data_IF_486630163145
#
_entry.id   IF_486630163145
#
_cell.length_a   1.000
_cell.length_b   1.000
_cell.length_c   1.000
_cell.angle_alpha   90.00
_cell.angle_beta   90.00
_cell.angle_gamma   90.00
#
_symmetry.space_group_name_H-M   'P 1'
#
loop_
_entity.id
_entity.type
_entity.pdbx_description
1 polymer ?
#
# COMPACT_ATOMS: atom_id res chain seq x y z
N UNK A 1 31.05 8.63 -2.62
CA UNK A 1 30.20 8.79 -1.15
C UNK A 1 28.91 9.27 -0.96
N UNK A 2 28.69 7.94 -0.16
CA UNK A 2 27.06 7.36 0.01
C UNK A 2 26.51 7.97 0.86
N UNK A 3 25.66 8.70 0.91
CA UNK A 3 24.61 9.13 1.49
C UNK A 3 23.89 8.13 1.88
N UNK A 4 24.05 7.28 3.30
CA UNK A 4 23.15 6.41 3.91
C UNK A 4 21.83 7.64 4.74
N UNK A 5 21.08 8.16 3.85
CA UNK A 5 19.97 8.69 4.27
C UNK A 5 19.10 7.57 5.07
N UNK A 6 19.47 7.75 6.47
CA UNK A 6 18.55 6.60 7.77
C UNK A 6 17.12 7.52 7.20
N UNK A 7 16.31 6.83 6.80
CA UNK A 7 14.74 6.98 6.75
C UNK A 7 14.04 7.88 8.50
N UNK A 8 14.02 8.78 8.22
CA UNK A 8 13.20 9.04 9.26
C UNK A 8 12.11 9.54 8.98
N UNK A 9 11.07 8.41 9.49
CA UNK A 9 9.83 7.83 9.73
C UNK A 9 8.96 9.15 10.63
N UNK A 10 7.76 9.73 10.33
CA UNK A 10 7.15 10.23 11.71
C UNK A 10 5.99 10.03 11.53
N UNK A 11 5.68 9.84 13.24
CA UNK A 11 3.90 9.44 12.99
C UNK A 11 3.31 10.85 13.64
N UNK A 12 1.80 11.03 13.24
CA UNK A 12 1.16 11.90 13.76
C UNK A 12 0.85 11.52 14.80
N UNK A 13 0.88 11.64 15.94
CA UNK A 13 -0.14 11.51 17.32
C UNK A 13 -1.23 12.39 17.41
N UNK A 14 -2.36 11.97 17.53
CA UNK A 14 -3.84 12.44 17.35
C UNK A 14 -4.16 12.55 19.56
N UNK A 15 -4.02 13.65 20.00
CA UNK A 15 -4.80 13.67 21.31
C UNK A 15 -5.94 13.81 21.29
N UNK A 16 -7.05 13.49 21.60
CA UNK A 16 -8.32 13.54 21.92
C UNK A 16 -8.31 14.16 22.93
N UNK A 17 -8.49 15.51 23.57
CA UNK A 17 -8.45 16.04 24.95
C UNK A 17 -10.29 15.84 24.92
N UNK A 18 -11.01 15.33 25.86
CA UNK A 18 -12.19 15.24 26.36
C UNK A 18 -12.39 16.04 26.96
N UNK A 19 -12.66 17.57 27.17
CA UNK A 19 -12.43 18.29 28.42
C UNK A 19 -14.36 18.10 28.55
N UNK A 20 -14.59 17.23 30.07
CA UNK A 20 -15.87 16.97 30.57
C UNK A 20 -15.98 18.07 31.31
N UNK A 21 -16.45 19.22 31.03
CA UNK A 21 -17.36 20.40 32.22
C UNK A 21 -18.60 20.09 32.40
N UNK A 22 -18.74 20.20 33.56
CA UNK A 22 -20.71 19.52 34.11
C UNK A 22 -21.02 21.13 33.32
N UNK A 23 -21.99 21.04 32.64
CA UNK A 23 -22.59 22.35 32.37
C UNK A 23 -23.80 22.66 33.48
N UNK A 24 -22.96 24.03 33.50
CA UNK A 24 -24.36 24.93 34.23
C UNK A 24 -24.92 25.37 33.29
N UNK A 25 -26.35 25.94 33.67
CA UNK A 25 -27.44 26.56 32.38
C UNK A 25 -26.55 27.62 32.15
N UNK A 26 -26.23 28.13 30.70
CA UNK A 26 -27.04 29.69 30.29
C UNK A 26 -26.68 29.54 28.91
N UNK A 27 -27.28 30.27 27.95
CA UNK A 27 -27.54 30.33 26.45
C UNK A 27 -26.60 30.59 25.79
N UNK A 28 -26.13 29.74 24.18
CA UNK A 28 -25.26 30.38 23.09
C UNK A 28 -24.24 31.06 22.89
N UNK A 29 -23.18 29.79 22.48
CA UNK A 29 -22.35 29.87 21.89
C UNK A 29 -22.13 28.35 21.23
N UNK A 30 -21.88 28.49 20.19
CA UNK A 30 -21.19 27.31 18.90
C UNK A 30 -20.22 27.39 19.50
N UNK A 31 -19.36 26.13 20.66
CA UNK A 31 -18.09 25.93 21.17
C UNK A 31 -17.50 25.20 19.20
N UNK A 32 -16.41 26.61 19.48
CA UNK A 32 -15.46 25.72 18.08
C UNK A 32 -15.33 24.33 17.93
N UNK A 33 -15.38 23.83 17.11
CA UNK A 33 -14.98 22.03 17.53
C UNK A 33 -13.61 22.30 17.76
N UNK A 34 -13.02 21.83 18.87
CA UNK A 34 -11.83 21.17 19.50
C UNK A 34 -11.02 20.44 18.09
N UNK A 35 -9.92 21.38 17.63
CA UNK A 35 -8.81 20.98 17.09
C UNK A 35 -7.86 20.36 17.54
N UNK A 36 -8.01 18.88 17.14
CA UNK A 36 -6.92 18.14 18.08
C UNK A 36 -5.77 19.10 17.64
N UNK A 37 -4.66 19.17 18.74
CA UNK A 37 -3.43 19.79 17.82
C UNK A 37 -2.79 18.22 17.91
N UNK A 38 -2.35 18.00 16.31
CA UNK A 38 -1.34 16.99 16.53
C UNK A 38 0.45 17.11 16.74
N UNK A 39 1.08 16.55 16.98
CA UNK A 39 2.21 16.82 17.01
C UNK A 39 2.99 15.54 16.39
N UNK A 40 4.18 15.96 15.70
CA UNK A 40 5.16 15.04 14.33
C UNK A 40 6.20 14.48 15.93
N UNK A 41 6.44 13.01 15.81
CA UNK A 41 7.32 12.25 16.26
C UNK A 41 7.92 11.22 15.51
N UNK A 42 9.44 11.49 15.89
CA UNK A 42 10.89 10.93 15.40
C UNK A 42 10.43 9.30 15.72
N UNK A 43 10.01 8.16 14.59
CA UNK A 43 10.07 6.84 14.87
C UNK A 43 11.30 6.52 15.09
N UNK A 44 11.59 5.51 15.75
CA UNK A 44 12.69 4.52 15.80
C UNK A 44 13.49 3.94 14.55
N UNK A 45 14.45 3.74 13.86
CA UNK A 45 14.92 3.74 12.68
C UNK A 45 14.52 2.75 12.48
N UNK A 46 14.05 2.17 11.10
CA UNK A 46 13.74 0.78 10.17
C UNK A 46 15.21 0.21 10.41
N UNK A 47 15.47 -1.04 10.24
CA UNK A 47 16.34 -2.36 9.80
C UNK A 47 15.87 -2.03 7.99
N UNK A 48 15.26 -1.45 7.32
CA UNK A 48 15.12 -1.26 5.86
C UNK A 48 15.63 -0.20 5.43
N UNK A 49 16.16 -0.23 4.17
CA UNK A 49 16.06 1.12 3.37
C UNK A 49 15.50 1.68 3.06
N UNK A 50 15.51 3.27 2.87
CA UNK A 50 14.91 4.26 2.46
C UNK A 50 13.52 3.49 1.04
N UNK A 51 12.85 4.12 0.65
CA UNK A 51 11.94 3.01 -0.44
C UNK A 51 10.99 4.16 -0.60
N UNK A 52 10.15 4.21 -2.06
CA UNK A 52 9.22 4.71 -3.04
C UNK A 52 9.17 3.85 -3.98
N UNK A 53 7.95 3.50 -4.87
CA UNK A 53 6.61 3.26 -3.97
C UNK A 53 6.65 1.89 -3.37
N UNK A 54 6.78 1.89 -2.05
CA UNK A 54 6.63 0.44 -1.82
C UNK A 54 4.77 0.05 -1.22
N UNK A 55 5.08 -0.86 -1.12
CA UNK A 55 3.33 -2.07 -0.08
C UNK A 55 3.54 -1.03 1.03
N UNK A 56 2.06 -0.35 1.75
CA UNK A 56 2.30 -0.21 3.16
C UNK A 56 1.04 -0.31 3.49
N UNK A 57 0.87 -1.02 4.25
CA UNK A 57 -0.49 -1.40 5.75
C UNK A 57 -0.76 -1.10 6.55
N UNK A 58 -1.49 -0.66 7.53
CA UNK A 58 -2.21 -1.03 8.44
C UNK A 58 -2.73 -2.36 9.16
N UNK A 59 -2.10 -2.98 9.93
CA UNK A 59 -2.77 -4.81 10.38
C UNK A 59 -3.72 -4.64 11.23
N UNK A 60 -4.01 -3.11 12.31
CA UNK A 60 -4.69 -3.15 13.33
C UNK A 60 -4.12 -2.88 14.41
N UNK A 61 -2.65 -3.04 14.04
CA UNK A 61 -2.02 -3.39 15.17
C UNK A 61 -0.20 -2.91 14.99
N UNK A 62 0.28 -3.04 13.69
CA UNK A 62 1.55 -2.87 13.25
C UNK A 62 1.78 -2.17 11.69
N UNK A 63 2.57 -1.49 11.07
CA UNK A 63 2.24 -1.38 9.84
C UNK A 63 3.41 -1.66 9.13
N UNK A 64 3.03 -2.61 8.22
CA UNK A 64 3.83 -3.81 7.07
C UNK A 64 4.03 -3.14 6.17
N UNK A 65 5.67 -2.99 5.21
CA UNK A 65 6.18 -2.04 4.71
C UNK A 65 6.82 -3.26 3.60
N UNK A 66 6.44 -3.62 2.30
CA UNK A 66 7.47 -4.36 1.55
C UNK A 66 7.33 -3.89 -0.05
N UNK A 67 8.65 -4.24 -0.30
CA UNK A 67 9.47 -3.50 -2.08
C UNK A 67 9.44 -2.40 -1.43
N UNK A 68 9.18 -1.98 -2.71
CA UNK A 68 9.31 -0.63 -3.55
C UNK A 68 10.61 -0.47 -4.10
N UNK A 69 11.92 1.14 -3.85
CA UNK A 69 12.98 0.96 -4.22
C UNK A 69 13.36 3.17 -4.16
N UNK A 70 15.07 2.80 -4.08
CA UNK A 70 15.46 4.25 -3.88
C UNK A 70 16.40 4.44 -5.08
N UNK A 71 16.63 5.84 -5.68
CA UNK A 71 16.78 6.35 -6.60
C UNK A 71 18.53 5.89 -6.39
N UNK A 72 19.12 5.48 -7.82
CA UNK A 72 20.84 5.45 -7.41
C UNK A 72 21.65 6.46 -7.84
N UNK A 73 20.75 7.63 -8.13
CA UNK A 73 21.51 9.17 -8.50
C UNK A 73 20.24 10.13 -8.42
N UNK A 74 20.50 11.68 -8.52
CA UNK A 74 19.73 12.63 -8.38
C UNK A 74 19.77 13.42 -9.38
N UNK A 75 18.75 13.49 -10.54
CA UNK A 75 17.00 13.76 -10.23
C UNK A 75 16.57 12.05 -9.89
N UNK A 76 16.06 11.77 -9.40
CA UNK A 76 14.96 10.68 -9.47
C UNK A 76 14.17 10.21 -11.05
N UNK A 77 14.47 9.08 -11.86
CA UNK A 77 13.69 8.95 -12.56
C UNK A 77 13.29 7.55 -12.65
N UNK A 78 12.51 7.33 -13.63
CA UNK A 78 12.11 5.79 -13.26
C UNK A 78 13.20 4.73 -14.05
N UNK A 79 14.09 5.02 -14.45
CA UNK A 79 14.68 3.88 -14.75
C UNK A 79 16.00 3.52 -14.07
N UNK A 80 16.42 4.84 -13.28
CA UNK A 80 17.71 4.98 -12.26
C UNK A 80 17.06 4.58 -10.55
N UNK A 81 16.10 3.21 -10.88
CA UNK A 81 15.83 3.06 -9.88
C UNK A 81 16.04 1.72 -9.18
N UNK A 82 16.26 1.29 -7.79
CA UNK A 82 17.12 0.11 -7.27
C UNK A 82 15.64 -0.39 -6.62
N UNK A 83 15.41 -1.55 -7.56
CA UNK A 83 14.19 -2.23 -6.65
C UNK A 83 14.63 -3.10 -5.25
N UNK A 84 13.71 -3.43 -4.13
CA UNK A 84 13.79 -3.85 -2.92
C UNK A 84 12.80 -4.81 -2.89
N UNK A 85 13.29 -6.28 -2.53
CA UNK A 85 12.42 -7.58 -1.78
C UNK A 85 12.05 -7.85 -0.50
N UNK A 86 13.17 -6.96 0.15
CA UNK A 86 12.81 -6.69 1.79
C UNK A 86 11.61 -6.40 2.38
N UNK A 87 10.91 -6.07 3.30
CA UNK A 87 10.34 -5.24 4.38
C UNK A 87 10.51 -5.47 5.43
N UNK A 88 9.95 -4.52 6.23
CA UNK A 88 9.91 -4.35 8.07
C UNK A 88 8.60 -4.05 8.20
N UNK A 89 8.34 -4.30 9.39
CA UNK A 89 7.09 -4.06 10.51
C UNK A 89 7.45 -3.36 11.38
N UNK A 90 6.50 -2.53 11.96
CA UNK A 90 6.93 -1.53 12.69
C UNK A 90 5.51 -1.33 13.40
N UNK A 91 6.28 -1.78 15.04
CA UNK A 91 5.02 -1.61 16.33
C UNK A 91 5.00 0.14 16.91
N UNK A 92 3.76 0.61 16.78
CA UNK A 92 3.88 1.73 17.39
C UNK A 92 3.85 1.69 19.37
N UNK A 93 3.40 1.03 19.86
CA UNK A 93 2.69 0.44 20.78
C UNK A 93 4.52 0.55 21.35
N UNK A 94 5.21 -0.24 20.58
CA UNK A 94 6.51 -0.52 21.37
C UNK A 94 7.74 0.06 20.64
N UNK A 95 7.15 1.19 19.73
CA UNK A 95 8.32 2.09 19.00
C UNK A 95 9.32 1.03 18.26
N UNK A 96 9.27 0.05 18.19
CA UNK A 96 10.15 -0.78 17.59
C UNK A 96 9.76 -1.25 16.06
N UNK A 97 10.80 -1.56 15.40
CA UNK A 97 10.63 -2.31 13.95
C UNK A 97 11.49 -3.60 14.20
N UNK A 98 11.07 -4.34 13.39
CA UNK A 98 11.83 -6.00 12.90
C UNK A 98 11.78 -5.97 11.30
N UNK A 99 12.61 -6.94 10.64
CA UNK A 99 12.36 -7.62 9.29
C UNK A 99 11.06 -7.93 8.90
N UNK A 100 10.61 -8.67 7.96
CA UNK A 100 10.09 -9.68 7.85
C UNK A 100 10.19 -10.63 7.04
N UNK A 101 10.39 -11.55 7.02
CA UNK A 101 10.47 -13.27 6.58
C UNK A 101 10.67 -12.62 4.76
N UNK A 102 11.61 -12.78 3.90
CA UNK A 102 11.95 -13.23 2.50
C UNK A 102 10.68 -13.92 1.99
N UNK A 103 10.09 -13.16 1.11
CA UNK A 103 9.06 -13.48 -0.07
C UNK A 103 9.57 -14.47 -0.90
N UNK A 104 8.67 -14.96 -1.90
CA UNK A 104 8.74 -15.29 -3.41
C UNK A 104 9.16 -14.42 -4.43
N UNK A 105 8.70 -13.03 -3.99
CA UNK A 105 8.32 -12.29 -5.30
C UNK A 105 10.03 -11.68 -5.32
N UNK A 106 10.39 -11.15 -6.51
CA UNK A 106 11.62 -10.67 -7.08
C UNK A 106 11.22 -9.28 -6.74
N UNK A 107 12.66 -8.40 -6.19
CA UNK A 107 12.47 -7.06 -6.01
C UNK A 107 11.41 -5.89 -7.13
N UNK A 108 10.72 -5.42 -6.73
CA UNK A 108 10.02 -4.30 -7.28
C UNK A 108 9.15 -3.13 -6.58
N UNK A 109 9.14 -2.44 -7.33
CA UNK A 109 7.89 -1.23 -7.23
C UNK A 109 7.28 -1.12 -7.60
N UNK A 110 5.58 -0.48 -7.12
CA UNK A 110 4.50 0.37 -8.27
C UNK A 110 3.73 -0.88 -7.70
N UNK A 111 3.87 -1.91 -6.61
CA UNK A 111 2.29 -2.87 -6.74
C UNK A 111 1.30 -2.49 -6.43
N UNK A 112 0.09 -3.31 -7.26
CA UNK A 112 -0.92 -3.55 -6.09
C UNK A 112 -0.85 -3.88 -4.79
N UNK A 113 -1.42 -3.48 -4.16
CA UNK A 113 -1.24 -4.66 -2.70
C UNK A 113 -3.11 -3.53 -1.89
N UNK A 114 -3.17 -4.53 -0.68
CA UNK A 114 -3.87 -3.88 0.36
C UNK A 114 -3.90 -4.98 1.50
N UNK A 115 -4.50 -4.56 2.70
CA UNK A 115 -4.87 -5.61 3.91
C UNK A 115 -5.88 -6.52 3.43
N UNK A 116 -6.44 -7.73 3.66
CA UNK A 116 -7.25 -8.33 4.15
C UNK A 116 -7.86 -8.66 5.04
N UNK A 117 -7.16 -7.67 6.22
CA UNK A 117 -7.71 -8.02 7.44
C UNK A 117 -6.92 -9.60 8.49
N UNK A 118 -6.08 -10.13 7.03
CA UNK A 118 -5.52 -11.31 7.75
C UNK A 118 -3.98 -11.03 6.90
N UNK A 119 -3.80 -10.72 5.73
CA UNK A 119 -2.52 -10.96 4.86
C UNK A 119 -2.33 -9.53 4.55
N UNK A 120 -0.74 -8.73 4.11
CA UNK A 120 -0.82 -7.71 3.08
C UNK A 120 -0.80 -8.79 1.49
N UNK A 121 -1.37 -8.40 0.58
CA UNK A 121 -1.98 -8.51 -0.64
C UNK A 121 -1.12 -8.07 -1.47
N UNK A 122 -0.58 -8.54 -2.19
CA UNK A 122 0.59 -7.99 -3.31
C UNK A 122 0.69 -8.69 -4.74
N UNK A 123 0.65 -7.86 -6.18
CA UNK A 123 0.04 -8.06 -7.11
C UNK A 123 0.70 -7.03 -7.93
N UNK A 124 1.72 -7.85 -8.75
CA UNK A 124 2.36 -7.21 -10.03
C UNK A 124 3.53 -6.13 -10.04
N UNK A 125 3.26 -4.91 -10.56
CA UNK A 125 5.18 -3.79 -10.19
C UNK A 125 5.17 -4.09 -11.34
N UNK A 126 6.43 -3.24 -11.07
CA UNK A 126 7.39 -3.54 -12.10
C UNK A 126 8.63 -2.36 -11.66
N UNK A 127 10.22 -2.89 -12.50
CA UNK A 127 11.31 -2.32 -12.29
C UNK A 127 11.26 -1.02 -13.59
N UNK A 128 11.49 0.00 -12.94
CA UNK A 128 11.80 0.96 -14.01
C UNK A 128 11.19 0.90 -14.77
N UNK A 129 11.40 0.90 -16.06
CA UNK A 129 11.10 0.50 -17.98
C UNK A 129 11.12 -0.70 -18.37
N UNK A 130 12.07 -1.27 -17.54
CA UNK A 130 12.09 -2.64 -18.50
C UNK A 130 11.25 -3.81 -17.86
N UNK A 131 10.51 -4.11 -16.85
CA UNK A 131 10.20 -5.41 -16.78
C UNK A 131 8.65 -4.72 -16.10
N UNK A 132 7.67 -5.71 -16.49
CA UNK A 132 6.52 -5.74 -15.30
C UNK A 132 6.19 -6.86 -15.18
N UNK A 133 5.31 -6.94 -13.59
CA UNK A 133 4.79 -8.55 -13.19
C UNK A 133 3.73 -8.87 -12.83
N UNK A 134 3.13 -9.73 -13.39
CA UNK A 134 1.84 -10.57 -13.42
C UNK A 134 1.55 -11.38 -12.02
N UNK A 135 2.83 -12.08 -10.97
CA UNK A 135 2.81 -12.91 -9.89
C UNK A 135 2.37 -11.81 -9.16
N UNK A 136 1.97 -12.26 -7.97
CA UNK A 136 1.66 -11.97 -6.74
C UNK A 136 1.94 -13.32 -5.45
N UNK A 137 1.75 -12.28 -4.00
CA UNK A 137 1.72 -13.08 -3.19
C UNK A 137 1.40 -12.32 -1.74
N UNK A 138 0.87 -13.54 -1.20
CA UNK A 138 0.18 -12.91 0.46
C UNK A 138 1.13 -12.93 1.58
N UNK A 139 1.50 -11.83 2.64
CA UNK A 139 2.45 -12.09 3.95
C UNK A 139 1.41 -12.12 5.08
N UNK A 140 1.68 -13.24 5.54
CA UNK A 140 0.81 -13.47 7.28
C UNK A 140 1.97 -12.93 7.85
N UNK A 141 1.76 -11.92 8.84
CA UNK A 141 2.30 -10.99 10.03
C UNK A 141 2.11 -12.04 11.08
N UNK A 142 1.21 -12.86 11.65
CA UNK A 142 1.31 -13.66 12.34
C UNK A 142 2.14 -14.74 12.41
N UNK A 143 1.94 -15.17 11.22
CA UNK A 143 3.41 -16.45 10.71
C UNK A 143 4.32 -15.86 10.34
N UNK A 144 5.00 -14.72 10.15
CA UNK A 144 5.85 -14.38 9.49
C UNK A 144 6.13 -14.85 8.61
N UNK A 145 5.15 -14.92 7.41
CA UNK A 145 5.27 -15.97 6.15
C UNK A 145 4.75 -15.67 5.18
N UNK A 146 5.06 -15.90 3.88
CA UNK A 146 4.90 -15.83 2.64
C UNK A 146 4.30 -17.16 1.63
N UNK A 147 3.08 -16.51 1.48
CA UNK A 147 2.43 -18.11 0.70
C UNK A 147 2.61 -16.71 -1.01
N UNK A 148 3.11 -17.52 -2.19
CA UNK A 148 2.71 -16.89 -3.56
C UNK A 148 1.16 -17.37 -3.87
N UNK A 149 0.49 -16.09 -4.44
CA UNK A 149 -1.20 -16.30 -4.86
C UNK A 149 -1.04 -17.02 -6.36
N UNK A 150 -1.96 -17.50 -6.39
CA UNK A 150 -2.61 -18.25 -7.64
C UNK A 150 -2.31 -17.55 -9.25
N UNK A 151 -2.18 -17.99 -10.39
CA UNK A 151 -1.81 -17.54 -11.59
C UNK A 151 -3.40 -15.89 -11.90
N UNK A 152 -2.98 -14.77 -12.32
CA UNK A 152 -3.73 -14.14 -12.20
C UNK A 152 -4.34 -13.86 -13.87
N UNK A 153 -5.52 -14.01 -13.88
CA UNK A 153 -5.97 -13.80 -15.61
C UNK A 153 -5.72 -12.20 -16.43
N UNK A 154 -4.74 -11.30 -15.35
CA UNK A 154 -4.28 -10.34 -15.83
C UNK A 154 -2.91 -10.27 -16.41
N UNK A 155 -3.00 -9.56 -17.44
CA UNK A 155 -1.76 -9.13 -18.07
C UNK A 155 -0.11 -8.65 -17.27
N UNK A 156 0.65 -8.68 -17.19
CA UNK A 156 1.50 -8.08 -16.76
C UNK A 156 1.46 -6.46 -16.35
N UNK A 157 1.66 -6.25 -15.38
CA UNK A 157 1.38 -4.45 -14.99
C UNK A 157 1.74 -3.96 -13.97
N UNK A 158 1.91 -2.32 -14.14
CA UNK A 158 1.35 -1.39 -12.67
C UNK A 158 -0.19 -1.19 -12.34
N UNK A 159 -0.45 -1.77 -11.39
CA UNK A 159 -1.73 -1.58 -11.30
C UNK A 159 -2.21 -1.17 -10.13
N UNK A 160 -3.51 -1.10 -10.09
CA UNK A 160 -4.27 -0.87 -8.58
C UNK A 160 -5.02 -1.63 -7.83
N UNK A 161 -4.80 -1.48 -6.56
CA UNK A 161 -5.29 -2.84 -5.66
C UNK A 161 -6.82 -2.10 -4.54
N UNK A 162 -7.53 -2.62 -4.33
CA UNK A 162 -8.23 -2.24 -3.02
C UNK A 162 -8.44 -3.60 -2.63
N UNK A 163 -9.09 -3.96 -1.16
CA UNK A 163 -9.28 -4.64 -0.29
C UNK A 163 -10.82 -4.55 -0.25
N UNK A 164 -11.82 -5.37 -1.10
CA UNK A 164 -13.45 -5.39 -1.23
C UNK A 164 -13.95 -5.41 0.39
N UNK A 165 -13.30 -6.05 1.38
CA UNK A 165 -13.81 -6.26 2.42
C UNK A 165 -14.33 -8.24 2.05
N UNK A 166 -14.07 -8.38 0.93
CA UNK A 166 -14.00 -10.05 1.04
C UNK A 166 -12.76 -10.64 -0.41
N UNK A 167 -12.36 -9.66 -1.41
CA UNK A 167 -12.05 -10.24 -2.42
C UNK A 167 -10.49 -8.87 -2.65
N UNK A 168 -9.70 -9.04 -3.07
CA UNK A 168 -8.67 -8.71 -3.49
C UNK A 168 -8.91 -7.89 -5.15
N UNK A 169 -9.22 -6.37 -5.12
CA UNK A 169 -9.82 -6.09 -6.19
C UNK A 169 -8.71 -5.88 -6.99
N UNK A 170 -8.14 -5.65 -8.27
CA UNK A 170 -6.74 -5.30 -9.36
C UNK A 170 -7.31 -4.74 -10.49
N UNK A 171 -7.16 -3.21 -10.68
CA UNK A 171 -8.35 -2.77 -11.65
C UNK A 171 -6.59 -1.91 -12.88
N UNK A 172 -7.12 -1.73 -13.83
CA UNK A 172 -6.79 -0.77 -14.61
C UNK A 172 -4.72 -1.30 -14.74
N UNK A 173 -4.47 0.24 -14.74
CA UNK A 173 -2.66 0.29 -14.72
C UNK A 173 -2.23 0.44 -16.09
N UNK A 174 -0.94 -0.21 -16.21
CA UNK A 174 -0.07 0.30 -17.13
C UNK A 174 1.09 -0.48 -17.50
N UNK A 175 1.52 -1.21 -18.49
CA UNK A 175 2.73 -1.85 -18.90
C UNK A 175 3.66 -1.03 -19.36
N UNK A 176 4.67 -0.36 -18.61
CA UNK A 176 5.35 0.81 -18.45
C UNK A 176 6.68 0.10 -19.55
N UNK A 177 6.57 -1.13 -20.26
CA UNK A 177 7.86 -1.30 -21.25
C UNK A 177 7.23 -1.30 -22.23
N UNK A 178 5.93 -1.61 -22.57
CA UNK A 178 5.09 -1.41 -23.96
C UNK A 178 4.18 0.12 -23.88
N UNK A 179 4.02 1.03 -22.95
CA UNK A 179 3.17 2.09 -22.07
C UNK A 179 1.60 1.88 -22.74
N UNK A 180 1.40 0.43 -22.79
CA UNK A 180 -0.15 0.16 -23.01
C UNK A 180 -0.77 0.46 -21.55
N UNK A 181 -2.09 0.88 -21.83
CA UNK A 181 -2.45 1.30 -20.06
C UNK A 181 -4.05 0.41 -20.74
N UNK A 182 -4.44 -0.48 -19.29
CA UNK A 182 -5.33 -0.98 -19.28
C UNK A 182 -6.92 -0.33 -18.96
N UNK A 183 -8.02 -1.12 -18.75
CA UNK A 183 -9.17 -1.02 -18.47
C UNK A 183 -9.98 -1.94 -17.89
N UNK A 184 -9.29 -2.83 -17.39
CA UNK A 184 -9.69 -4.46 -17.27
C UNK A 184 -9.01 -4.65 -15.93
N UNK A 185 -9.93 -5.73 -14.80
CA UNK A 185 -9.20 -6.04 -13.35
C UNK A 185 -9.98 -7.31 -13.21
N UNK A 186 -9.36 -7.87 -12.23
CA UNK A 186 -9.75 -9.38 -11.35
C UNK A 186 -9.31 -9.25 -10.19
N UNK A 187 -10.48 -9.91 -9.87
CA UNK A 187 -10.66 -9.99 -8.55
C UNK A 187 -9.98 -11.32 -7.48
N UNK A 188 -9.53 -11.50 -6.15
CA UNK A 188 -8.65 -12.29 -6.05
C UNK A 188 -9.59 -12.59 -4.75
N UNK A 189 -10.19 -14.09 -4.63
CA UNK A 189 -11.12 -14.32 -3.89
C UNK A 189 -9.72 -15.40 -2.62
N UNK A 190 -9.30 -14.81 -1.60
CA UNK A 190 -8.70 -15.87 -0.71
C UNK A 190 -9.36 -17.42 -0.11
N UNK A 191 -10.93 -17.33 0.11
CA UNK A 191 -11.43 -18.05 1.04
C UNK A 191 -11.06 -19.11 -0.42
N UNK A 192 -11.85 -18.88 -1.53
CA UNK A 192 -11.31 -19.84 -2.76
C UNK A 192 -9.86 -20.08 -3.79
N UNK A 193 -8.91 -19.32 -2.90
CA UNK A 193 -7.64 -19.33 -3.53
C UNK A 193 -7.69 -19.04 -4.70
N UNK A 194 -8.44 -18.43 -5.59
CA UNK A 194 -8.57 -18.10 -7.06
C UNK A 194 -8.60 -16.85 -7.46
N UNK A 195 -8.47 -16.42 -8.97
CA UNK A 195 -9.14 -15.36 -9.33
C UNK A 195 -10.39 -15.20 -10.51
N UNK A 196 -10.87 -14.26 -10.43
CA UNK A 196 -11.93 -14.03 -11.31
C UNK A 196 -11.50 -12.74 -12.37
N UNK A 197 -12.12 -12.86 -13.48
CA UNK A 197 -12.36 -11.15 -13.84
C UNK A 197 -13.25 -10.38 -13.58
N UNK A 198 -13.10 -9.33 -13.45
CA UNK A 198 -14.08 -8.40 -13.15
C UNK A 198 -15.03 -8.38 -14.56
N UNK A 199 -16.55 -7.58 -14.41
CA UNK A 199 -17.14 -7.22 -15.34
C UNK A 199 -16.58 -6.24 -16.33
N UNK A 200 -16.85 -6.17 -17.71
CA UNK A 200 -16.26 -4.88 -18.32
C UNK A 200 -17.36 -3.94 -18.05
N UNK A 201 -15.68 -3.01 -18.03
CA UNK A 201 -16.71 -1.13 -17.74
C UNK A 201 -16.60 -0.29 -18.67
N UNK A 202 -17.55 0.56 -18.75
CA UNK A 202 -17.15 1.74 -19.70
C UNK A 202 -16.15 2.94 -19.43
N UNK A 203 -14.87 2.13 -19.17
CA UNK A 203 -13.85 3.17 -18.85
C UNK A 203 -12.86 2.77 -19.85
N UNK A 204 -12.11 4.08 -20.20
CA UNK A 204 -10.75 3.81 -21.23
C UNK A 204 -9.96 3.73 -20.40
N UNK A 205 -8.80 2.33 -20.91
CA UNK A 205 -8.04 2.37 -20.20
C UNK A 205 -6.68 3.52 -19.74
N UNK A 206 -6.57 3.42 -18.78
CA UNK A 206 -5.74 4.23 -17.67
C UNK A 206 -5.18 4.04 -16.35
N UNK A 207 -3.94 4.74 -16.18
CA UNK A 207 -3.40 4.06 -14.90
C UNK A 207 -3.36 5.19 -13.54
N UNK A 208 -2.81 4.99 -12.61
CA UNK A 208 -2.71 6.37 -11.35
C UNK A 208 -3.90 6.63 -11.24
N UNK A 209 -4.99 5.80 -11.14
CA UNK A 209 -6.51 6.08 -10.82
C UNK A 209 -6.53 5.91 -8.72
N UNK A 210 -7.48 6.28 -8.33
CA UNK A 210 -7.88 6.35 -7.08
C UNK A 210 -8.63 5.34 -6.46
N UNK A 211 -8.48 3.95 -5.96
CA UNK A 211 -9.24 2.99 -5.60
C UNK A 211 -9.91 3.29 -4.41
N UNK A 212 -11.37 2.93 -3.40
CA UNK A 212 -11.48 2.78 -2.49
C UNK A 212 -12.34 1.66 -2.55
N UNK A 213 -12.48 1.13 -1.30
CA UNK A 213 -13.90 -0.13 -0.82
C UNK A 213 -14.51 0.80 0.01
N UNK A 214 -16.20 1.00 -0.37
CA UNK A 214 -16.90 1.36 0.96
C UNK A 214 -17.53 -0.19 1.81
N UNK A 215 -17.47 -0.95 1.40
CA UNK A 215 -17.71 -2.64 1.91
C UNK A 215 -18.94 -3.03 0.81
N UNK A 216 -19.49 -1.71 -0.05
CA UNK A 216 -20.38 -2.86 -0.81
C UNK A 216 -20.02 -2.55 -2.10
N UNK A 217 -19.40 -1.46 -2.28
CA UNK A 217 -18.54 -1.10 -3.62
C UNK A 217 -17.60 -0.67 -3.71
N UNK A 218 -16.18 -0.93 -4.79
CA UNK A 218 -15.26 -0.22 -5.51
C UNK A 218 -15.68 0.82 -6.17
N UNK A 219 -15.16 2.33 -5.76
CA UNK A 219 -14.97 3.42 -6.39
C UNK A 219 -13.62 3.37 -6.95
N UNK A 220 -13.97 3.86 -8.33
CA UNK A 220 -12.58 4.64 -8.93
C UNK A 220 -12.57 5.56 -9.19
N UNK A 221 -11.52 6.74 -9.21
CA UNK A 221 -11.87 7.73 -9.74
C UNK A 221 -10.44 8.23 -10.39
N UNK A 222 -10.48 9.75 -11.06
CA UNK A 222 -9.42 9.72 -11.57
C UNK A 222 -8.34 8.87 -13.26
N UNK A 223 -7.47 9.13 -12.71
CA UNK A 223 -6.46 8.23 -14.18
C UNK A 223 -6.39 8.95 -14.79
N UNK A 224 -4.61 8.68 -15.66
CA UNK A 224 -4.99 9.31 -16.72
C UNK A 224 -3.48 8.64 -17.71
#
# INVERSE_FOLDING_TARGET
MGLNARCRAALAVVGLVASATLAGCSDGGSEPPVVATGSWQDMSPAPIAGRSPAASVWTGKEMVVWGGGFCKANPCQFDNVEPLADGGAYDPVADTWRSIAQGPLAARTGTAFDWSGKELLVWGGGIGTTQVFADGAAYDPAADSWRPLPPSPLTARRAKGVWSGREFVVWGGRDIVDTKFFADGAAYDPAANSWRMLPPVELSARERVSMISTGKEVVVFGGG
#
